data_IF_616619977330
#
_entry.id   IF_616619977330
#
_cell.length_a   1.000
_cell.length_b   1.000
_cell.length_c   1.000
_cell.angle_alpha   90.00
_cell.angle_beta   90.00
_cell.angle_gamma   90.00
#
_symmetry.space_group_name_H-M   'P 1'
#
loop_
_entity.id
_entity.type
_entity.pdbx_description
1 polymer ?
#
# COMPACT_ATOMS: atom_id res chain seq x y z
N UNK A 1 -2.23 26.65 -2.07
CA UNK A 1 -2.01 27.20 -2.81
C UNK A 1 -1.80 26.55 -4.32
N UNK A 2 -2.69 27.03 -4.77
CA UNK A 2 -3.35 26.09 -6.47
C UNK A 2 -1.32 26.07 -7.14
N UNK A 3 -1.20 25.00 -7.55
CA UNK A 3 0.11 25.16 -8.34
C UNK A 3 -0.38 25.02 -9.59
N UNK A 4 -0.36 25.56 -10.82
CA UNK A 4 -1.02 26.28 -11.48
C UNK A 4 0.23 26.26 -12.25
N UNK A 5 0.75 25.03 -13.38
CA UNK A 5 2.35 24.83 -13.87
C UNK A 5 3.09 24.67 -13.58
N UNK A 6 3.11 23.20 -12.63
CA UNK A 6 4.57 22.37 -12.76
C UNK A 6 3.94 21.28 -13.67
N UNK A 7 4.87 20.55 -14.66
CA UNK A 7 4.94 19.43 -15.38
C UNK A 7 4.76 18.78 -13.92
N UNK A 8 3.49 17.82 -14.14
CA UNK A 8 3.81 16.58 -12.94
C UNK A 8 4.40 15.35 -14.14
N UNK A 9 5.66 14.59 -12.59
CA UNK A 9 6.26 13.24 -13.08
C UNK A 9 4.89 12.45 -13.51
N UNK A 10 5.83 11.56 -14.56
CA UNK A 10 4.77 10.24 -14.69
C UNK A 10 6.18 8.53 -14.12
N UNK A 11 5.20 7.94 -13.77
CA UNK A 11 6.03 6.94 -13.12
C UNK A 11 7.07 5.85 -14.08
N UNK A 12 6.47 5.99 -15.37
CA UNK A 12 7.47 5.16 -16.80
C UNK A 12 8.65 6.21 -16.57
N UNK A 13 9.28 7.06 -15.84
CA UNK A 13 10.86 7.85 -15.86
C UNK A 13 11.41 7.04 -15.03
N UNK A 14 10.96 6.40 -14.13
CA UNK A 14 11.82 5.73 -12.82
C UNK A 14 11.60 4.56 -13.12
N UNK A 15 12.89 3.30 -12.41
CA UNK A 15 12.99 2.24 -12.31
C UNK A 15 13.00 1.80 -10.65
N UNK A 16 12.62 0.32 -10.42
CA UNK A 16 12.82 0.22 -9.39
C UNK A 16 14.35 -0.21 -8.69
N UNK A 17 14.29 0.27 -7.75
CA UNK A 17 16.20 -0.11 -6.85
C UNK A 17 15.98 -0.47 -5.65
N UNK A 18 17.07 -1.23 -5.32
CA UNK A 18 17.44 -1.97 -4.25
C UNK A 18 17.49 -1.22 -3.05
N UNK A 19 17.58 -1.27 -1.82
CA UNK A 19 17.51 -0.63 -0.56
C UNK A 19 18.82 -0.77 -0.63
N UNK A 20 19.73 -0.05 -0.54
CA UNK A 20 21.68 -0.22 -0.06
C UNK A 20 21.44 0.17 1.02
N UNK A 21 20.70 0.77 2.37
CA UNK A 21 20.30 0.99 3.88
C UNK A 21 19.96 0.01 4.57
N UNK A 22 19.73 -1.42 3.53
CA UNK A 22 19.33 -2.71 4.16
C UNK A 22 20.76 -3.42 4.29
N UNK A 23 20.81 -4.40 5.28
CA UNK A 23 21.67 -5.87 4.91
C UNK A 23 21.63 -5.92 3.87
N UNK A 24 22.75 -6.79 3.31
CA UNK A 24 22.91 -7.69 1.67
C UNK A 24 22.01 -8.56 1.96
N UNK A 25 21.78 -9.21 3.31
CA UNK A 25 20.79 -10.75 3.67
C UNK A 25 19.30 -10.49 3.79
N UNK A 26 19.14 -9.03 3.92
CA UNK A 26 17.73 -9.17 4.03
C UNK A 26 17.22 -8.40 2.57
N UNK A 27 18.38 -8.05 1.66
CA UNK A 27 17.41 -6.66 0.69
C UNK A 27 16.97 -7.71 -0.53
N UNK A 28 15.94 -7.11 -0.60
CA UNK A 28 15.10 -7.58 -1.76
C UNK A 28 15.84 -6.92 -3.35
N UNK A 29 15.46 -7.97 -4.70
CA UNK A 29 16.22 -7.32 -5.70
C UNK A 29 15.40 -7.12 -7.04
N UNK A 30 15.36 -6.80 -8.28
CA UNK A 30 14.26 -6.94 -9.38
C UNK A 30 14.45 -8.42 -9.65
N UNK A 31 15.14 -9.06 -9.60
CA UNK A 31 15.45 -10.82 -9.52
C UNK A 31 14.10 -11.26 -9.04
N UNK A 32 14.30 -11.01 -8.03
CA UNK A 32 12.78 -11.84 -7.16
C UNK A 32 11.52 -11.64 -7.78
N UNK A 33 11.44 -10.49 -8.24
CA UNK A 33 10.08 -10.12 -9.33
C UNK A 33 10.00 -10.86 -10.61
N UNK A 34 10.85 -10.58 -10.78
CA UNK A 34 11.32 -11.36 -12.45
C UNK A 34 10.45 -12.52 -12.43
N UNK A 35 9.53 -13.00 -13.30
CA UNK A 35 8.98 -14.14 -13.97
C UNK A 35 8.31 -14.88 -12.80
N UNK A 36 7.66 -13.96 -11.68
CA UNK A 36 7.63 -14.32 -10.57
C UNK A 36 5.33 -14.52 -10.57
N UNK A 37 4.70 -13.80 -11.70
CA UNK A 37 3.51 -13.69 -11.84
C UNK A 37 3.36 -12.21 -11.20
N UNK A 38 3.43 -11.72 -9.85
CA UNK A 38 3.41 -10.67 -9.60
C UNK A 38 4.04 -9.19 -9.86
N UNK A 39 3.30 -8.26 -9.65
CA UNK A 39 3.73 -6.74 -9.65
C UNK A 39 4.54 -6.16 -9.05
N UNK A 40 5.34 -5.38 -8.26
CA UNK A 40 5.95 -4.58 -7.92
C UNK A 40 5.20 -3.58 -7.44
N UNK A 41 4.33 -3.79 -6.29
CA UNK A 41 2.75 -3.01 -6.22
C UNK A 41 3.66 -1.93 -5.10
N UNK A 42 3.55 -1.00 -4.81
CA UNK A 42 3.84 0.17 -4.24
C UNK A 42 2.70 0.18 -2.87
N UNK A 43 3.63 0.77 -1.68
CA UNK A 43 2.83 1.00 -0.39
C UNK A 43 2.53 2.47 -0.46
N UNK A 44 3.90 3.43 -0.82
CA UNK A 44 3.55 4.99 -0.92
C UNK A 44 3.36 4.90 -2.18
N UNK A 45 2.40 4.95 -2.60
CA UNK A 45 2.24 5.02 -4.04
C UNK A 45 3.06 6.82 -4.92
N UNK A 46 3.67 6.57 -6.12
CA UNK A 46 4.36 7.15 -6.65
C UNK A 46 2.99 8.12 -7.07
N UNK A 47 2.29 8.32 -7.56
CA UNK A 47 1.33 8.78 -7.96
C UNK A 47 0.95 10.24 -6.61
N UNK A 48 0.92 9.78 -5.55
CA UNK A 48 0.84 11.03 -4.74
C UNK A 48 2.63 11.82 -4.17
N UNK A 49 3.75 11.63 -5.14
CA UNK A 49 4.56 12.31 -5.12
C UNK A 49 4.57 12.99 -6.31
N UNK A 50 3.67 13.04 -7.10
CA UNK A 50 4.53 13.53 -8.91
C UNK A 50 4.53 15.04 -8.88
N UNK A 51 4.67 15.88 -7.75
CA UNK A 51 4.95 17.23 -7.52
C UNK A 51 6.72 17.19 -7.43
N UNK A 52 7.50 16.03 -7.23
CA UNK A 52 9.13 16.10 -6.25
C UNK A 52 9.59 15.09 -7.32
N UNK A 53 10.89 15.56 -7.61
CA UNK A 53 11.42 14.02 -8.23
C UNK A 53 11.89 13.25 -7.52
N UNK A 54 12.79 13.60 -6.32
CA UNK A 54 13.26 12.71 -5.43
C UNK A 54 12.19 12.05 -4.70
N UNK A 55 11.32 12.74 -4.36
CA UNK A 55 10.00 12.10 -3.69
C UNK A 55 9.56 10.88 -4.29
N UNK A 56 9.13 11.44 -5.84
CA UNK A 56 8.39 9.69 -6.70
C UNK A 56 9.60 8.82 -6.88
N UNK A 57 10.76 9.27 -6.72
CA UNK A 57 11.96 8.24 -6.73
C UNK A 57 12.30 7.45 -5.59
N UNK A 58 12.31 7.76 -4.47
CA UNK A 58 12.14 7.22 -3.42
C UNK A 58 10.67 5.86 -3.42
N UNK A 59 10.11 6.51 -4.26
CA UNK A 59 8.84 5.44 -3.72
C UNK A 59 8.94 4.03 -4.36
N UNK A 60 9.89 4.14 -5.71
CA UNK A 60 10.95 2.76 -6.32
C UNK A 60 11.72 2.01 -5.74
N UNK A 61 12.13 2.71 -4.20
CA UNK A 61 12.87 1.62 -3.61
C UNK A 61 12.05 -0.05 -3.04
N UNK A 62 12.82 -0.94 -3.70
CA UNK A 62 12.11 -2.26 -3.15
C UNK A 62 11.85 -2.31 -1.58
N UNK A 63 12.40 -1.48 -0.93
CA UNK A 63 11.77 -1.91 0.72
C UNK A 63 10.18 -1.29 0.83
N UNK A 64 10.03 -0.44 0.15
CA UNK A 64 8.23 0.25 -0.09
C UNK A 64 7.46 -0.89 -1.04
N UNK A 65 8.04 -1.87 -1.54
CA UNK A 65 7.48 -2.46 -2.46
C UNK A 65 7.36 -4.13 -1.83
N UNK A 66 5.43 -4.58 -2.25
CA UNK A 66 5.27 -5.77 -2.25
C UNK A 66 4.66 -6.65 -3.16
N UNK A 67 4.90 -8.09 -3.08
CA UNK A 67 4.00 -8.30 -4.57
C UNK A 67 2.83 -8.90 -4.20
N UNK A 68 2.35 -8.27 -5.36
CA UNK A 68 1.04 -7.83 -5.49
C UNK A 68 0.46 -8.42 -6.87
N UNK A 69 -0.67 -9.06 -6.70
CA UNK A 69 -1.64 -9.74 -8.06
C UNK A 69 -1.84 -8.47 -8.94
N UNK A 70 -1.38 -8.61 -10.50
CA UNK A 70 -1.33 -7.37 -11.36
C UNK A 70 -2.36 -7.31 -11.82
N UNK A 71 -3.68 -8.10 -12.87
CA UNK A 71 -4.67 -7.62 -13.59
C UNK A 71 -6.00 -7.75 -12.24
N UNK A 72 -6.67 -6.84 -12.12
CA UNK A 72 -7.50 -7.08 -11.04
C UNK A 72 -7.45 -6.67 -9.93
N UNK A 73 -6.09 -6.50 -9.59
CA UNK A 73 -5.95 -5.40 -8.17
C UNK A 73 -5.01 -4.61 -8.27
N UNK A 74 -3.19 -4.75 -8.41
CA UNK A 74 -2.73 -3.75 -7.98
C UNK A 74 -2.79 -2.57 -9.35
N UNK A 75 -3.07 -2.87 -10.41
CA UNK A 75 -3.39 -1.99 -11.60
C UNK A 75 -4.92 -1.85 -11.69
N UNK A 76 -5.84 -2.07 -10.89
CA UNK A 76 -7.15 -2.07 -10.86
C UNK A 76 -8.06 -1.60 -9.38
N UNK A 77 -8.38 -2.29 -8.45
CA UNK A 77 -9.16 -2.25 -7.15
C UNK A 77 -8.12 -1.43 -6.12
N UNK A 78 -7.12 -2.06 -6.46
CA UNK A 78 -5.73 -1.01 -5.44
C UNK A 78 -5.66 0.29 -5.82
N UNK A 79 -5.67 0.38 -7.18
CA UNK A 79 -5.20 1.53 -7.46
C UNK A 79 -6.54 2.64 -7.51
N UNK A 80 -7.76 2.01 -7.74
CA UNK A 80 -8.94 2.90 -7.12
C UNK A 80 -9.11 3.41 -5.75
N UNK A 81 -8.74 2.35 -4.96
CA UNK A 81 -8.19 2.68 -3.97
C UNK A 81 -7.42 4.04 -3.52
N UNK A 82 -5.94 4.31 -4.20
CA UNK A 82 -5.50 4.72 -4.14
C UNK A 82 -6.30 6.44 -4.68
N UNK A 83 -6.41 6.05 -5.76
CA UNK A 83 -7.25 7.35 -6.05
C UNK A 83 -8.38 8.26 -5.41
N UNK A 84 -9.34 7.06 -4.79
CA UNK A 84 -10.62 7.39 -3.92
C UNK A 84 -9.38 8.24 -3.12
N UNK A 85 -9.05 7.86 -1.71
CA UNK A 85 -7.54 8.57 -0.82
C UNK A 85 -7.28 9.64 -1.45
N UNK A 86 -6.87 9.65 -2.73
CA UNK A 86 -6.14 10.85 -3.03
C UNK A 86 -7.81 12.08 -3.56
N UNK A 87 -8.28 11.80 -3.64
CA UNK A 87 -9.49 12.62 -3.72
C UNK A 87 -10.34 12.87 -2.49
N UNK A 88 -9.83 12.14 -1.22
CA UNK A 88 -10.21 12.68 0.09
C UNK A 88 -9.10 13.99 0.58
N UNK A 89 -7.59 13.77 0.24
CA UNK A 89 -6.85 14.31 0.31
C UNK A 89 -6.48 15.79 -0.21
N UNK A 90 -7.60 15.56 -1.23
CA UNK A 90 -7.95 17.13 -2.38
C UNK A 90 -9.11 18.01 -1.49
N UNK A 91 -9.71 17.69 -0.76
CA UNK A 91 -10.49 18.42 0.21
C UNK A 91 -10.56 18.06 1.60
N UNK A 92 -9.43 17.78 2.11
CA UNK A 92 -9.24 17.78 4.24
C UNK A 92 -8.07 18.64 3.80
N UNK A 93 -7.94 19.57 5.14
CA UNK A 93 -6.75 19.89 5.22
C UNK A 93 -5.52 19.00 5.61
N UNK A 94 -5.54 17.85 6.28
CA UNK A 94 -4.38 16.78 6.48
C UNK A 94 -4.55 15.61 6.40
N UNK A 95 -4.15 14.81 5.56
CA UNK A 95 -4.44 13.22 5.54
C UNK A 95 -3.13 12.65 5.61
N UNK A 96 -2.89 12.00 6.36
CA UNK A 96 -1.76 10.67 6.79
C UNK A 96 -2.34 9.35 6.61
N UNK A 97 -1.54 8.79 5.59
CA UNK A 97 -1.61 7.44 5.24
C UNK A 97 -0.55 6.39 5.99
N UNK A 98 -1.35 4.98 6.29
CA UNK A 98 -0.31 4.54 6.49
C UNK A 98 -1.04 2.71 5.49
N UNK A 99 0.10 2.59 5.04
CA UNK A 99 -0.42 0.72 4.08
C UNK A 99 0.57 0.14 4.46
N UNK A 100 0.56 -1.32 4.23
CA UNK A 100 1.13 -2.18 4.60
C UNK A 100 0.61 -3.89 4.29
N UNK A 101 1.45 -4.70 4.27
CA UNK A 101 0.98 -6.17 3.82
C UNK A 101 0.52 -6.88 5.05
N UNK A 102 -0.39 -7.64 5.13
CA UNK A 102 -0.81 -8.35 6.05
C UNK A 102 -0.73 -10.25 5.86
N UNK A 103 -0.86 -11.19 6.57
CA UNK A 103 -0.85 -12.64 6.80
C UNK A 103 -1.70 -12.98 7.18
N UNK A 104 -3.01 -13.62 7.01
CA UNK A 104 -4.30 -13.80 7.43
C UNK A 104 -4.37 -14.89 7.83
N UNK A 105 -4.56 -15.88 8.72
CA UNK A 105 -4.92 -17.08 8.80
C UNK A 105 -6.42 -17.44 8.10
N UNK A 106 -6.43 -18.65 7.36
CA UNK A 106 -7.23 -19.30 6.72
C UNK A 106 -7.40 -20.88 7.39
N UNK A 107 -8.74 -21.36 7.38
CA UNK A 107 -8.61 -22.66 8.25
C UNK A 107 -8.76 -24.01 6.96
N UNK A 108 -7.53 -24.94 7.54
CA UNK A 108 -6.86 -25.65 6.73
C UNK A 108 -6.67 -27.27 8.08
N UNK A 109 -7.60 -28.27 6.87
CA UNK A 109 -7.65 -29.47 7.83
C UNK A 109 -8.45 -28.89 9.54
N UNK A 110 -9.44 -27.92 9.79
CA UNK A 110 -10.07 -27.58 11.01
C UNK A 110 -8.94 -26.55 12.09
N UNK A 111 -7.51 -26.89 11.91
CA UNK A 111 -6.67 -25.61 12.29
C UNK A 111 -6.82 -24.35 11.73
N UNK A 112 -6.50 -23.31 12.12
CA UNK A 112 -6.12 -22.09 11.76
C UNK A 112 -4.59 -21.93 11.54
N UNK A 113 -4.24 -22.09 10.32
CA UNK A 113 -3.25 -21.89 9.30
C UNK A 113 -2.98 -20.71 8.84
N UNK A 114 -1.62 -19.73 8.98
CA UNK A 114 -1.29 -18.88 7.57
C UNK A 114 -0.29 -19.11 7.09
N UNK A 115 -0.69 -19.49 5.54
CA UNK A 115 0.10 -19.90 4.29
C UNK A 115 0.34 -18.85 3.38
N UNK A 116 0.90 -18.31 3.08
CA UNK A 116 1.53 -17.63 2.01
C UNK A 116 2.66 -18.23 0.89
N UNK A 117 2.76 -17.62 -0.30
CA UNK A 117 3.80 -18.14 -1.19
C UNK A 117 5.42 -17.12 -0.80
N UNK A 118 6.48 -17.58 -1.31
CA UNK A 118 7.41 -16.94 -1.44
C UNK A 118 8.11 -16.61 -2.82
N UNK A 119 8.51 -15.88 -3.63
CA UNK A 119 9.12 -15.88 -4.84
C UNK A 119 10.70 -15.01 -4.58
N UNK A 120 11.13 -15.23 -5.72
CA UNK A 120 12.92 -15.40 -5.79
C UNK A 120 13.56 -16.20 -5.20
N UNK A 121 14.60 -15.95 -5.65
CA UNK A 121 15.97 -16.32 -4.85
C UNK A 121 16.38 -15.81 -2.93
N UNK A 122 15.35 -14.66 -3.04
CA UNK A 122 15.81 -13.68 -1.63
C UNK A 122 14.11 -14.33 -0.65
N UNK A 123 13.33 -15.08 -1.29
CA UNK A 123 11.76 -15.96 -0.30
C UNK A 123 10.80 -14.26 -0.13
N UNK A 124 10.99 -13.96 -1.25
CA UNK A 124 9.70 -12.39 -0.37
C UNK A 124 8.59 -12.96 -0.57
N UNK A 125 7.64 -12.58 0.80
CA UNK A 125 6.92 -12.98 1.29
C UNK A 125 5.70 -12.09 0.19
N UNK A 126 4.82 -12.87 -0.61
CA UNK A 126 3.53 -12.83 -0.94
C UNK A 126 2.43 -12.47 0.21
N UNK A 127 2.18 -11.26 0.27
CA UNK A 127 1.19 -11.03 1.01
C UNK A 127 -0.34 -11.47 0.97
N UNK A 128 -1.13 -12.22 1.85
CA UNK A 128 -2.41 -12.69 1.76
C UNK A 128 -3.30 -11.33 1.54
N UNK A 129 -2.79 -10.66 1.85
CA UNK A 129 -4.08 -9.30 1.68
C UNK A 129 -3.01 -7.78 2.01
N UNK A 130 -3.41 -7.05 1.63
CA UNK A 130 -2.73 -5.45 2.03
C UNK A 130 -3.97 -4.54 2.68
N UNK A 131 -3.78 -3.73 3.46
CA UNK A 131 -4.35 -2.69 4.69
C UNK A 131 -4.11 -1.21 3.86
N UNK A 132 -5.60 -0.34 4.31
CA UNK A 132 -4.54 1.04 3.99
C UNK A 132 -5.21 1.61 5.43
N UNK A 133 -5.12 2.40 6.16
CA UNK A 133 -5.37 3.09 7.37
C UNK A 133 -5.12 4.65 7.04
N UNK A 134 -5.89 5.33 7.12
CA UNK A 134 -6.43 7.04 6.40
C UNK A 134 -6.95 7.75 7.90
N UNK A 135 -6.26 8.91 8.20
CA UNK A 135 -6.16 9.70 9.15
C UNK A 135 -6.39 10.48 8.67
N UNK A 136 -7.55 11.26 9.02
CA UNK A 136 -7.89 12.74 8.43
C UNK A 136 -8.53 14.18 9.10
N UNK A 137 -7.93 14.79 8.60
CA UNK A 137 -8.36 16.44 9.67
C UNK A 137 -8.71 17.27 8.06
N UNK A 138 -10.13 17.62 8.72
CA UNK A 138 -10.79 18.66 7.61
C UNK A 138 -10.55 19.89 7.82
N UNK A 139 -10.08 20.79 8.86
CA UNK A 139 -9.74 21.84 9.09
C UNK A 139 -8.01 22.06 10.11
N UNK A 140 -7.23 22.71 10.33
CA UNK A 140 -6.41 22.85 10.90
C UNK A 140 -6.31 22.51 12.13
N UNK A 141 -7.14 22.82 12.66
CA UNK A 141 -7.68 22.93 14.42
C UNK A 141 -8.90 21.65 14.68
N UNK A 142 -9.31 21.03 13.79
CA UNK A 142 -9.95 20.22 13.80
C UNK A 142 -9.89 18.94 14.53
N UNK A 143 -10.88 17.58 14.78
CA UNK A 143 -10.50 16.50 15.27
C UNK A 143 -10.49 15.73 14.03
N UNK A 144 -9.64 14.59 14.41
CA UNK A 144 -8.77 13.60 13.41
C UNK A 144 -9.47 12.23 12.96
N UNK A 145 -10.20 11.92 12.47
CA UNK A 145 -11.05 10.95 12.23
C UNK A 145 -10.30 9.73 11.18
N UNK A 146 -10.23 8.50 11.65
CA UNK A 146 -9.51 7.40 10.83
C UNK A 146 -10.49 6.43 10.20
N UNK A 147 -10.62 5.99 8.82
CA UNK A 147 -11.00 4.67 7.76
C UNK A 147 -9.88 4.31 7.66
N UNK A 148 -9.92 2.85 7.28
CA UNK A 148 -9.58 1.47 6.91
C UNK A 148 -9.97 0.62 5.98
N UNK A 149 -9.04 -0.19 5.80
CA UNK A 149 -9.53 -0.81 4.10
C UNK A 149 -8.58 -2.13 4.61
N UNK A 150 -9.09 -3.56 4.46
CA UNK A 150 -8.28 -4.47 4.03
C UNK A 150 -8.61 -5.56 2.89
N UNK A 151 -7.80 -5.57 1.77
CA UNK A 151 -8.38 -6.10 0.65
C UNK A 151 -7.53 -7.74 0.11
N UNK A 152 -7.78 -8.62 -0.12
CA UNK A 152 -7.32 -9.55 -0.27
C UNK A 152 -6.39 -9.37 -1.84
N UNK A 153 -5.25 -10.07 -1.53
CA UNK A 153 -4.14 -9.75 -2.57
C UNK A 153 -4.19 -11.13 -3.90
N UNK A 154 -5.79 -10.77 -4.64
CA UNK A 154 -6.18 -11.86 -5.52
C UNK A 154 -6.89 -10.57 -6.67
N UNK A 155 -6.83 -11.71 -7.83
CA UNK A 155 -8.03 -10.79 -8.95
C UNK A 155 -9.11 -10.33 -8.49
N UNK A 156 -9.87 -9.10 -8.36
CA UNK A 156 -10.91 -9.02 -7.58
C UNK A 156 -11.71 -8.81 -8.84
N UNK A 157 -13.15 -8.91 -9.11
CA UNK A 157 -14.12 -8.34 -10.52
C UNK A 157 -13.87 -6.88 -10.24
N UNK A 158 -14.10 -6.93 -11.81
CA UNK A 158 -14.18 -5.34 -12.20
C UNK A 158 -14.92 -4.46 -11.42
N UNK A 159 -14.87 -3.07 -11.22
CA UNK A 159 -15.99 -2.00 -10.45
C UNK A 159 -16.01 -2.76 -8.88
N UNK A 160 -15.00 -3.36 -8.31
CA UNK A 160 -15.33 -3.51 -6.61
C UNK A 160 -15.66 -3.08 -6.10
N UNK A 161 -16.55 -2.26 -5.20
CA UNK A 161 -16.99 -2.21 -4.41
C UNK A 161 -16.10 -1.62 -2.88
N UNK A 162 -14.98 -0.08 -3.25
CA UNK A 162 -14.40 -0.22 -1.75
C UNK A 162 -14.92 -0.33 -0.69
N UNK A 163 -16.46 -0.10 -0.69
CA UNK A 163 -17.08 0.04 0.64
C UNK A 163 -16.61 -1.12 1.91
N UNK A 164 -17.39 -2.54 1.09
CA UNK A 164 -17.40 -3.98 0.96
C UNK A 164 -15.83 -4.12 1.94
N UNK A 165 -14.97 -3.64 1.62
CA UNK A 165 -13.39 -3.59 2.18
C UNK A 165 -12.73 -2.57 2.96
N UNK A 166 -13.90 -1.94 3.52
CA UNK A 166 -13.81 -0.91 4.94
C UNK A 166 -14.00 -1.87 6.08
N UNK A 167 -13.34 -1.89 7.13
CA UNK A 167 -12.91 -2.59 8.29
C UNK A 167 -12.86 -1.45 9.52
N UNK A 168 -13.05 -1.59 10.97
CA UNK A 168 -12.52 -1.13 12.15
C UNK A 168 -11.40 -0.55 11.88
N UNK A 169 -10.51 0.21 12.64
CA UNK A 169 -9.03 0.39 12.48
C UNK A 169 -8.96 -0.61 13.33
N UNK A 170 -8.91 -0.91 14.48
CA UNK A 170 -8.32 -1.99 15.40
C UNK A 170 -8.61 -3.32 14.33
N UNK A 171 -8.97 -3.68 13.90
CA UNK A 171 -9.13 -4.89 12.83
C UNK A 171 -7.40 -4.93 11.93
N UNK A 172 -7.34 -3.80 11.29
CA UNK A 172 -6.02 -3.68 11.00
C UNK A 172 -5.13 -3.49 12.20
N UNK A 173 -4.89 -2.86 13.45
CA UNK A 173 -4.01 -3.22 14.20
C UNK A 173 -3.59 -4.19 14.66
N UNK A 174 -5.34 -4.88 14.94
CA UNK A 174 -4.89 -6.67 15.58
C UNK A 174 -4.24 -7.51 14.60
N UNK A 175 -4.72 -7.57 12.88
CA UNK A 175 -3.74 -8.21 12.09
C UNK A 175 -2.74 -7.83 12.14
N UNK A 176 -2.02 -6.48 11.92
CA UNK A 176 -0.77 -6.18 11.51
C UNK A 176 0.24 -6.60 12.72
N UNK A 177 -0.45 -6.76 14.21
CA UNK A 177 0.83 -6.33 15.19
C UNK A 177 0.79 -4.96 15.42
N UNK A 178 0.41 -3.83 15.12
CA UNK A 178 0.64 -2.30 14.89
C UNK A 178 0.09 -1.38 16.15
N UNK A 179 0.49 -0.28 16.54
CA UNK A 179 -0.56 0.79 16.58
C UNK A 179 -0.60 1.73 15.74
N UNK A 180 -1.36 2.05 15.35
CA UNK A 180 -1.64 2.88 13.84
C UNK A 180 -2.54 3.94 14.57
N UNK A 181 -1.64 5.45 14.47
CA UNK A 181 -1.98 6.66 14.71
C UNK A 181 -1.73 6.82 16.70
N UNK A 182 -0.54 6.16 17.01
CA UNK A 182 -0.72 6.49 18.17
C UNK A 182 -0.97 7.80 19.29
N UNK A 183 -0.28 8.67 18.29
CA UNK A 183 -0.38 10.26 18.97
C UNK A 183 -1.93 10.65 18.80
N UNK A 184 -2.76 10.19 17.86
CA UNK A 184 -3.70 11.02 17.05
C UNK A 184 -4.92 10.23 18.22
N UNK A 185 -6.19 11.77 18.61
CA UNK A 185 -7.76 11.40 19.33
C UNK A 185 -7.97 11.45 18.03
N UNK A 186 -8.79 9.80 17.80
CA UNK A 186 -9.72 9.91 16.98
C UNK A 186 -10.63 9.33 17.47
#
# INVERSE_FOLDING_TARGET
MRLTGMKLLHKKQFDFYEDLSELEMFRVSNKDYLGSGYDRGHMAAAGNHRFERSAMSQTFILSNIAPQVGHGFNRHAWNDLEKYVRSIARKAHNVVVVTGPLFLPRTEGGKRCVTYEVIGPNDVAVPTHFFKAVAIQETPDGGWRAVAWVMPNMRLPEKANLKQFQVPLSTVERAAGLKIFPNLVT
#
